data_IF_930774701128
#
_entry.id   IF_930774701128
#
_cell.length_a   1.000
_cell.length_b   1.000
_cell.length_c   1.000
_cell.angle_alpha   90.00
_cell.angle_beta   90.00
_cell.angle_gamma   90.00
#
_symmetry.space_group_name_H-M   'P 1'
#
loop_
_entity.id
_entity.type
_entity.pdbx_description
1 polymer ?
#
# COMPACT_ATOMS: atom_id res chain seq x y z
N UNK A 1 23.18 22.87 14.26
CA UNK A 1 22.13 21.70 13.48
C UNK A 1 21.94 21.97 11.82
N UNK A 2 22.94 22.16 11.30
CA UNK A 2 22.96 22.52 9.95
C UNK A 2 21.65 22.61 9.51
N UNK A 3 21.31 23.08 8.79
CA UNK A 3 20.27 23.13 7.51
C UNK A 3 20.02 22.47 7.03
N UNK A 4 19.32 21.76 7.07
CA UNK A 4 18.79 20.34 6.30
C UNK A 4 18.86 20.64 4.74
N UNK A 5 18.35 21.78 4.20
CA UNK A 5 18.04 22.30 3.17
C UNK A 5 19.51 22.40 2.53
N UNK A 6 20.82 22.73 3.05
CA UNK A 6 21.87 23.07 2.51
C UNK A 6 22.42 21.39 2.06
N UNK A 7 22.27 20.23 2.55
CA UNK A 7 22.50 19.09 2.86
C UNK A 7 21.43 18.13 1.11
N UNK A 8 20.58 19.09 0.81
CA UNK A 8 19.42 18.33 -0.42
C UNK A 8 20.32 19.51 -1.84
N UNK A 9 20.61 18.24 -2.56
CA UNK A 9 21.19 18.55 -3.97
C UNK A 9 19.95 19.40 -4.59
N UNK A 10 20.00 19.91 -5.86
CA UNK A 10 19.12 20.21 -6.91
C UNK A 10 18.89 19.00 -7.73
N UNK A 11 19.18 17.81 -7.79
CA UNK A 11 18.50 16.58 -7.97
C UNK A 11 17.58 15.82 -7.47
N UNK A 12 17.89 15.93 -5.78
CA UNK A 12 16.78 15.57 -4.74
C UNK A 12 15.46 15.78 -4.94
N UNK A 13 15.49 16.96 -5.40
CA UNK A 13 14.63 17.90 -5.69
C UNK A 13 13.70 17.93 -7.11
N UNK A 14 14.56 17.59 -8.01
CA UNK A 14 14.13 17.08 -9.65
C UNK A 14 13.16 15.68 -9.28
N UNK A 15 13.65 14.60 -8.24
CA UNK A 15 13.14 13.75 -8.47
C UNK A 15 11.99 13.33 -7.65
N UNK A 16 11.93 14.24 -6.58
CA UNK A 16 10.62 14.38 -5.80
C UNK A 16 9.58 15.12 -6.76
N UNK A 17 9.93 15.89 -7.51
CA UNK A 17 8.69 17.06 -8.04
C UNK A 17 8.77 16.11 -9.29
N UNK A 18 9.30 15.34 -9.97
CA UNK A 18 9.18 13.72 -11.26
C UNK A 18 8.17 13.14 -10.34
N UNK A 19 8.36 12.54 -9.30
CA UNK A 19 7.47 11.70 -8.99
C UNK A 19 6.14 12.11 -8.78
N UNK A 20 6.02 13.23 -8.01
CA UNK A 20 4.50 13.93 -7.83
C UNK A 20 4.01 14.53 -9.42
N UNK A 21 4.88 14.81 -10.22
CA UNK A 21 4.45 14.87 -11.66
C UNK A 21 3.95 13.42 -12.22
N UNK A 22 4.42 12.73 -11.63
CA UNK A 22 4.21 11.10 -12.61
C UNK A 22 3.02 10.78 -11.65
N UNK A 23 2.60 11.00 -10.59
CA UNK A 23 1.58 10.56 -9.64
C UNK A 23 -0.02 11.46 -10.24
N UNK A 24 0.14 12.50 -10.12
CA UNK A 24 -0.85 13.96 -11.04
C UNK A 24 -0.98 13.13 -12.32
N UNK A 25 -0.40 12.65 -13.16
CA UNK A 25 -0.44 12.26 -14.84
C UNK A 25 -1.21 10.68 -14.54
N UNK A 26 -1.41 10.08 -13.55
CA UNK A 26 -1.73 8.97 -13.54
C UNK A 26 -3.10 9.11 -12.73
N UNK A 27 -3.19 9.43 -12.00
CA UNK A 27 -4.62 9.56 -11.21
C UNK A 27 -5.50 10.70 -11.99
N UNK A 28 -5.20 11.62 -13.00
CA UNK A 28 -5.84 12.09 -13.94
C UNK A 28 -6.02 11.22 -15.25
N UNK A 29 -4.97 10.36 -15.36
CA UNK A 29 -5.09 9.46 -16.79
C UNK A 29 -6.47 8.32 -16.19
N UNK A 30 -6.25 7.71 -14.53
CA UNK A 30 -7.43 7.02 -14.08
C UNK A 30 -8.70 7.54 -13.78
N UNK A 31 -8.75 8.78 -13.38
CA UNK A 31 -10.09 9.63 -13.55
C UNK A 31 -10.46 9.77 -14.42
N UNK A 32 -9.77 10.11 -15.64
CA UNK A 32 -10.52 10.25 -17.41
C UNK A 32 -10.95 9.11 -17.86
N UNK A 33 -10.40 7.84 -17.41
CA UNK A 33 -10.27 6.79 -17.92
C UNK A 33 -11.80 6.41 -17.41
N UNK A 34 -12.55 6.73 -16.09
CA UNK A 34 -13.89 6.00 -15.96
C UNK A 34 -15.05 7.15 -16.55
N UNK A 35 -15.51 6.75 -17.88
CA UNK A 35 -16.52 6.85 -18.18
C UNK A 35 -17.72 5.95 -18.50
N UNK A 36 -18.53 5.64 -17.74
CA UNK A 36 -19.42 4.58 -18.43
C UNK A 36 -20.01 3.94 -16.55
N UNK A 37 -21.04 4.14 -15.97
CA UNK A 37 -21.91 3.80 -15.10
C UNK A 37 -21.26 3.26 -13.57
N UNK A 38 -22.24 3.63 -12.49
CA UNK A 38 -22.32 2.91 -11.54
C UNK A 38 -21.38 2.83 -10.05
N UNK A 39 -21.97 3.67 -9.42
CA UNK A 39 -21.28 3.69 -8.02
C UNK A 39 -20.85 2.44 -7.31
N UNK A 40 -21.08 1.29 -7.98
CA UNK A 40 -20.64 -0.10 -7.18
C UNK A 40 -19.33 -0.45 -8.16
N UNK A 41 -18.88 0.42 -8.85
CA UNK A 41 -17.50 -0.38 -10.23
C UNK A 41 -16.63 0.22 -9.52
N UNK A 42 -16.37 1.02 -8.53
CA UNK A 42 -15.39 1.66 -7.97
C UNK A 42 -14.82 1.45 -7.30
N UNK A 43 -15.51 0.32 -6.15
CA UNK A 43 -14.90 -0.39 -5.28
C UNK A 43 -14.65 -1.35 -5.08
N UNK A 44 -15.27 -2.35 -6.06
CA UNK A 44 -15.83 -3.58 -6.47
C UNK A 44 -14.74 -4.06 -7.69
N UNK A 45 -14.69 -3.06 -8.53
CA UNK A 45 -13.74 -2.96 -9.65
C UNK A 45 -14.29 -4.16 -10.57
N UNK A 46 -15.49 -4.59 -10.60
CA UNK A 46 -16.46 -5.26 -11.39
C UNK A 46 -15.72 -6.95 -10.97
N UNK A 47 -15.13 -6.89 -9.80
CA UNK A 47 -14.76 -8.72 -9.48
C UNK A 47 -13.62 -9.26 -10.49
N UNK A 48 -13.18 -7.92 -11.19
CA UNK A 48 -11.88 -9.17 -11.95
C UNK A 48 -10.63 -8.42 -11.58
N UNK A 49 -10.53 -8.56 -10.65
CA UNK A 49 -8.76 -8.05 -10.11
C UNK A 49 -8.10 -9.03 -10.33
N UNK A 50 -7.03 -9.77 -10.46
CA UNK A 50 -6.69 -11.03 -10.43
C UNK A 50 -6.18 -11.58 -9.10
N UNK A 51 -5.74 -12.36 -8.32
CA UNK A 51 -5.24 -12.42 -7.10
C UNK A 51 -4.08 -11.39 -6.65
N UNK A 52 -2.72 -11.81 -7.89
CA UNK A 52 -1.69 -10.86 -7.27
C UNK A 52 -1.88 -9.57 -7.41
N UNK A 53 -3.19 -8.61 -7.83
CA UNK A 53 -3.47 -7.49 -8.41
C UNK A 53 -3.56 -7.00 -6.62
N UNK A 54 -4.86 -7.71 -6.21
CA UNK A 54 -5.12 -8.18 -4.77
C UNK A 54 -4.14 -7.68 -3.54
N UNK A 55 -3.64 -8.63 -3.82
CA UNK A 55 -2.03 -8.89 -3.06
C UNK A 55 -1.17 -8.11 -2.94
N UNK A 56 -0.64 -7.17 -4.17
CA UNK A 56 0.01 -5.92 -4.21
C UNK A 56 -0.61 -4.63 -3.74
N UNK A 57 -1.99 -4.58 -3.56
CA UNK A 57 -2.60 -3.51 -3.31
C UNK A 57 -2.92 -3.78 -1.58
N UNK A 58 -2.96 -5.00 -1.27
CA UNK A 58 -3.15 -4.55 0.27
C UNK A 58 -1.77 -4.60 1.05
N UNK A 59 -0.94 -5.24 0.22
CA UNK A 59 0.53 -4.85 0.87
C UNK A 59 0.86 -3.31 0.83
N UNK A 60 0.68 -2.88 -0.55
CA UNK A 60 1.03 -1.77 -0.65
C UNK A 60 0.13 -0.59 0.51
N UNK A 61 -1.17 -0.94 1.00
CA UNK A 61 -2.04 -0.20 1.72
C UNK A 61 -1.58 -0.07 3.18
N UNK A 62 -0.51 -1.30 3.40
CA UNK A 62 -0.35 -1.38 4.86
C UNK A 62 1.17 -0.93 4.69
N UNK A 63 2.03 -1.42 3.91
CA UNK A 63 3.65 -0.90 4.27
C UNK A 63 3.55 0.77 3.48
N UNK A 64 3.83 2.01 4.78
CA UNK A 64 4.09 2.90 4.98
C UNK A 64 5.43 3.81 4.90
N UNK A 65 5.71 4.42 4.61
CA UNK A 65 7.31 4.94 5.00
C UNK A 65 7.58 5.05 6.77
N UNK A 66 6.22 5.48 7.71
CA UNK A 66 6.45 5.09 8.62
C UNK A 66 7.15 3.76 9.54
N UNK A 67 6.58 2.96 8.70
CA UNK A 67 6.64 1.13 9.17
C UNK A 67 8.19 1.39 8.64
N UNK A 68 8.73 1.35 7.90
CA UNK A 68 10.33 2.05 6.92
C UNK A 68 11.32 2.72 8.72
N UNK A 69 10.54 3.60 8.85
CA UNK A 69 11.48 4.12 10.08
C UNK A 69 10.95 3.43 11.31
N UNK A 70 10.10 2.21 11.62
CA UNK A 70 10.19 2.30 12.95
C UNK A 70 11.20 0.49 12.87
N UNK A 71 11.14 0.13 11.69
CA UNK A 71 11.64 -1.11 11.32
C UNK A 71 13.17 -0.69 11.38
N UNK A 72 13.68 0.62 10.75
CA UNK A 72 14.97 0.82 11.37
C UNK A 72 15.52 1.03 12.88
N UNK A 73 14.69 1.88 13.31
CA UNK A 73 14.44 2.20 14.48
C UNK A 73 14.82 0.86 15.92
N UNK A 74 13.70 -0.12 15.26
CA UNK A 74 13.39 -1.51 15.97
C UNK A 74 15.11 -2.49 15.53
N UNK A 75 15.11 -2.55 14.51
CA UNK A 75 16.58 -3.32 14.13
C UNK A 75 17.71 -3.01 14.44
N UNK A 76 17.83 -1.60 14.82
CA UNK A 76 18.93 -0.96 15.53
C UNK A 76 18.98 -1.41 17.08
N UNK A 77 17.65 -1.11 17.82
CA UNK A 77 17.91 -1.70 19.34
C UNK A 77 17.86 -3.47 19.77
N UNK A 78 17.34 -4.05 19.03
CA UNK A 78 16.76 -5.26 19.35
C UNK A 78 17.59 -6.39 17.83
N UNK A 79 17.83 -5.77 17.29
CA UNK A 79 18.57 -6.96 15.89
C UNK A 79 17.22 -7.04 15.05
N UNK A 80 17.70 -8.83 14.83
CA UNK A 80 16.83 -9.33 13.59
C UNK A 80 15.55 -10.37 14.31
N UNK A 81 16.02 -10.64 15.85
CA UNK A 81 14.57 -11.15 16.61
C UNK A 81 13.54 -10.35 16.33
N UNK A 82 13.18 -9.13 16.52
CA UNK A 82 11.82 -8.38 16.27
C UNK A 82 11.09 -8.83 14.56
N UNK A 83 12.00 -9.32 13.97
CA UNK A 83 11.21 -10.27 12.75
C UNK A 83 10.66 -11.10 12.82
N UNK A 84 10.50 -11.90 13.70
CA UNK A 84 10.09 -12.85 14.28
C UNK A 84 8.24 -12.40 14.57
N UNK A 85 8.03 -11.41 15.01
CA UNK A 85 6.69 -10.83 14.84
C UNK A 85 6.03 -10.83 13.71
N UNK A 86 6.77 -10.61 12.75
CA UNK A 86 5.81 -9.85 11.21
C UNK A 86 6.50 -11.69 10.61
N UNK A 87 7.01 -12.48 11.26
CA UNK A 87 6.73 -13.96 10.69
C UNK A 87 4.95 -14.20 11.13
N UNK A 88 4.62 -14.02 12.11
CA UNK A 88 3.06 -14.24 12.40
C UNK A 88 2.22 -13.51 11.10
N UNK A 89 2.60 -12.51 10.53
CA UNK A 89 1.95 -11.66 10.08
C UNK A 89 0.85 -13.43 8.63
N UNK A 90 2.14 -14.27 8.49
CA UNK A 90 1.68 -15.53 7.81
C UNK A 90 0.10 -16.26 7.97
N UNK A 91 0.51 -16.93 9.27
CA UNK A 91 -0.53 -17.73 9.82
C UNK A 91 -1.89 -16.54 10.26
N UNK A 92 -1.71 -15.44 10.37
CA UNK A 92 -3.13 -14.68 10.40
C UNK A 92 -3.98 -14.20 8.65
N UNK A 93 -2.81 -13.51 7.93
CA UNK A 93 -3.13 -14.27 6.75
C UNK A 93 -3.69 -15.04 6.24
N UNK A 94 -3.30 -16.33 6.48
CA UNK A 94 -4.02 -17.80 5.90
C UNK A 94 -5.45 -17.93 6.77
N UNK A 95 -5.52 -17.53 7.89
CA UNK A 95 -6.61 -17.55 8.41
C UNK A 95 -8.04 -16.70 7.80
N UNK A 96 -7.42 -15.45 7.64
CA UNK A 96 -8.09 -14.40 6.96
C UNK A 96 -8.62 -15.18 5.45
N UNK A 97 -7.59 -15.81 4.66
CA UNK A 97 -8.24 -16.47 3.38
C UNK A 97 -9.15 -17.16 3.88
N UNK A 98 -8.88 -18.09 4.30
CA UNK A 98 -9.41 -19.61 4.51
C UNK A 98 -10.87 -19.58 4.96
N UNK A 99 -10.68 -18.47 6.43
CA UNK A 99 -12.02 -18.68 7.59
C UNK A 99 -12.78 -17.58 7.57
N UNK A 100 -12.34 -15.93 6.80
CA UNK A 100 -12.85 -14.60 7.03
C UNK A 100 -13.72 -14.31 5.91
N UNK A 101 -12.53 -14.17 4.70
CA UNK A 101 -12.76 -14.29 3.09
C UNK A 101 -14.31 -14.56 2.64
N UNK A 102 -13.98 -15.91 2.97
CA UNK A 102 -15.09 -16.54 2.38
C UNK A 102 -16.54 -16.14 2.62
N UNK A 103 -16.74 -15.78 4.28
CA UNK A 103 -17.75 -15.59 4.82
C UNK A 103 -18.15 -13.95 4.73
N UNK A 104 -16.88 -13.06 4.83
CA UNK A 104 -17.29 -11.78 3.77
C UNK A 104 -18.03 -11.71 2.59
N UNK A 105 -17.71 -12.59 1.76
CA UNK A 105 -18.01 -12.72 0.43
C UNK A 105 -18.93 -13.25 0.24
N UNK A 106 -19.43 -14.08 1.28
CA UNK A 106 -21.03 -14.86 1.33
C UNK A 106 -22.16 -13.75 2.04
N UNK A 107 -21.94 -12.99 3.25
CA UNK A 107 -22.58 -11.99 3.48
C UNK A 107 -22.52 -10.76 2.78
N UNK A 108 -22.33 -10.63 1.41
CA UNK A 108 -21.75 -9.65 0.70
C UNK A 108 -21.95 -7.96 1.59
N UNK A 109 -21.23 -8.20 2.98
CA UNK A 109 -20.81 -6.96 3.41
C UNK A 109 -20.18 -6.19 2.27
N UNK A 110 -20.84 -5.07 1.74
CA UNK A 110 -19.84 -3.62 1.72
C UNK A 110 -20.17 -2.36 2.40
N UNK A 111 -18.98 -2.20 3.16
CA UNK A 111 -18.57 -1.05 3.91
C UNK A 111 -17.47 0.06 3.02
#
# INVERSE_FOLDING_TARGET
>A
MGNILERLTNLDYFIVVAYLVILIIIGYRASFSKKEGEDETLFLANKSLNWSSIGFNMWGTNVGPSMLLAFASIGYSTGIVAVNFDWYAFIFLFLLAIVFAPKYLAAKVST
#
